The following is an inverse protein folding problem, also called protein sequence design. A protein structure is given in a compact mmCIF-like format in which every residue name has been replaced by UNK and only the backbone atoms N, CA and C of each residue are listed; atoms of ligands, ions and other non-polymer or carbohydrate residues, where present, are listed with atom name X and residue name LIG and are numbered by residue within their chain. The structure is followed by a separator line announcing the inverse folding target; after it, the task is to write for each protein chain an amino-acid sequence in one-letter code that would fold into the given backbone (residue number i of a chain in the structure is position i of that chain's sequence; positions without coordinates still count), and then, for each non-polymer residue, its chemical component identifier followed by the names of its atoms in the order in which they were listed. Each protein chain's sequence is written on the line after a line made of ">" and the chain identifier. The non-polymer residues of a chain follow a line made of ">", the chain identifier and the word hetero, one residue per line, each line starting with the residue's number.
data_IF_541196307792
#
_entry.id   IF_541196307792
#
_cell.length_a   1.000
_cell.length_b   1.000
_cell.length_c   1.000
_cell.angle_alpha   90.00
_cell.angle_beta   90.00
_cell.angle_gamma   90.00
#
_symmetry.space_group_name_H-M   'P 1'
#
loop_
_entity.id
_entity.type
_entity.pdbx_description
1 polymer ?
#
# COMPACT_ATOMS: atom_id res chain seq x y z
N UNK A 1 -20.18 7.42 34.02
CA UNK A 1 -19.87 6.76 33.12
C UNK A 1 -20.01 7.67 32.11
N UNK A 2 -18.66 7.86 31.22
CA UNK A 2 -18.76 8.32 29.98
C UNK A 2 -19.91 8.05 29.11
N UNK A 3 -21.23 8.36 28.51
CA UNK A 3 -21.86 7.61 27.58
C UNK A 3 -21.14 7.87 26.23
N UNK A 4 -20.37 6.59 25.69
CA UNK A 4 -19.75 6.98 24.73
C UNK A 4 -20.56 6.46 23.23
N UNK A 5 -21.12 7.54 22.87
CA UNK A 5 -22.00 7.01 21.92
C UNK A 5 -21.38 7.12 20.57
N UNK A 6 -20.93 5.26 20.22
CA UNK A 6 -20.62 5.32 18.92
C UNK A 6 -21.43 5.58 17.44
N UNK A 7 -20.92 6.47 16.59
CA UNK A 7 -21.64 6.80 15.61
C UNK A 7 -20.88 6.02 14.39
N UNK A 8 -21.79 4.86 13.85
CA UNK A 8 -20.79 4.27 13.07
C UNK A 8 -20.44 4.60 11.48
N UNK A 9 -19.71 4.38 11.09
CA UNK A 9 -19.06 5.20 9.63
C UNK A 9 -18.62 4.51 8.92
N UNK A 10 -19.02 4.69 7.57
CA UNK A 10 -18.06 3.73 6.43
C UNK A 10 -17.05 3.31 6.11
N UNK A 11 -16.82 2.79 5.76
CA UNK A 11 -15.10 1.89 5.74
C UNK A 11 -14.39 3.20 5.22
N UNK A 12 -14.92 4.27 4.24
CA UNK A 12 -14.28 5.52 4.35
C UNK A 12 -13.94 6.36 5.30
N UNK A 13 -15.29 6.71 6.21
CA UNK A 13 -15.23 7.35 7.63
C UNK A 13 -15.84 8.82 7.01
N UNK A 14 -16.57 8.84 5.65
CA UNK A 14 -16.93 10.17 4.75
C UNK A 14 -18.44 10.06 5.49
N UNK A 15 -19.50 9.24 6.12
CA UNK A 15 -20.69 9.31 5.76
C UNK A 15 -21.59 8.84 6.96
N UNK A 16 -22.57 8.66 7.38
CA UNK A 16 -23.29 8.13 8.40
C UNK A 16 -24.17 6.82 8.00
N UNK A 17 -24.56 6.08 8.56
CA UNK A 17 -25.95 5.21 8.34
C UNK A 17 -27.15 6.19 7.83
N UNK A 18 -27.54 7.55 8.61
CA UNK A 18 -28.32 8.49 8.53
C UNK A 18 -28.21 8.84 7.39
N UNK A 19 -27.06 9.45 6.90
CA UNK A 19 -27.07 10.05 5.72
C UNK A 19 -27.13 9.35 4.45
N UNK A 20 -27.14 7.91 4.58
CA UNK A 20 -27.35 6.65 3.76
C UNK A 20 -28.83 6.22 3.58
N UNK A 21 -29.68 6.29 4.21
CA UNK A 21 -31.17 6.37 4.55
C UNK A 21 -31.49 7.63 4.35
N UNK A 22 -31.43 9.11 4.49
CA UNK A 22 -31.54 10.63 4.05
C UNK A 22 -31.33 10.56 2.11
N UNK A 23 -30.39 9.71 1.71
CA UNK A 23 -30.28 9.53 -0.30
C UNK A 23 -31.08 8.77 -0.02
N UNK A 24 -31.47 7.67 0.26
CA UNK A 24 -32.07 6.26 -0.32
C UNK A 24 -33.55 7.17 -0.18
N UNK A 25 -34.05 7.96 0.73
CA UNK A 25 -35.64 8.53 0.48
C UNK A 25 -35.24 9.50 -0.40
N UNK A 26 -34.28 9.94 -0.99
CA UNK A 26 -34.36 11.12 -1.55
C UNK A 26 -34.25 12.57 -1.10
N UNK A 27 -33.98 12.67 0.30
CA UNK A 27 -34.00 13.92 1.03
C UNK A 27 -32.52 14.26 0.82
N UNK A 28 -31.35 14.11 0.49
CA UNK A 28 -30.36 14.04 0.53
C UNK A 28 -29.88 13.86 -1.33
N UNK A 29 -28.61 14.96 -2.11
CA UNK A 29 -28.49 14.38 -3.21
C UNK A 29 -27.11 13.20 -2.76
N UNK A 30 -27.11 12.69 -4.49
CA UNK A 30 -26.51 10.88 -4.41
C UNK A 30 -25.02 11.99 -4.02
N UNK A 31 -24.10 10.66 -3.22
CA UNK A 31 -23.18 9.97 -2.86
C UNK A 31 -22.08 11.17 -4.23
N UNK A 32 -20.81 11.81 -3.72
CA UNK A 32 -19.83 11.86 -5.30
C UNK A 32 -19.28 10.55 -5.10
N UNK A 33 -18.88 10.26 -6.39
CA UNK A 33 -17.88 9.11 -6.46
C UNK A 33 -17.28 9.10 -5.37
N UNK A 34 -16.89 7.51 -4.98
CA UNK A 34 -15.78 7.03 -4.29
C UNK A 34 -14.18 7.46 -4.55
N UNK A 35 -13.61 8.14 -4.40
CA UNK A 35 -12.05 8.64 -4.79
C UNK A 35 -11.17 6.98 -5.10
N UNK A 36 -10.92 6.31 -5.98
CA UNK A 36 -10.39 5.27 -5.64
C UNK A 36 -8.82 6.09 -6.44
N UNK A 37 -7.92 5.79 -5.54
CA UNK A 37 -6.63 6.14 -5.77
C UNK A 37 -6.18 5.27 -6.34
N UNK A 38 -4.87 5.69 -7.48
CA UNK A 38 -4.41 4.63 -8.72
C UNK A 38 -3.75 3.60 -7.81
N UNK A 39 -4.22 1.97 -8.44
CA UNK A 39 -3.30 1.08 -7.75
C UNK A 39 -2.04 0.97 -7.62
N UNK A 40 -1.14 0.41 -6.50
CA UNK A 40 -0.26 0.58 -6.16
C UNK A 40 0.75 -0.05 -6.84
N UNK A 41 2.05 0.71 -7.50
CA UNK A 41 2.60 0.17 -8.48
C UNK A 41 4.02 0.13 -8.13
N UNK A 42 4.92 -1.32 -7.93
CA UNK A 42 6.14 -0.81 -7.53
C UNK A 42 6.82 0.09 -8.15
N UNK A 43 7.90 0.94 -7.38
CA UNK A 43 8.84 1.67 -7.63
C UNK A 43 9.89 0.89 -9.28
N UNK A 44 9.94 1.20 -9.60
CA UNK A 44 10.67 0.39 -10.98
C UNK A 44 12.26 0.00 -10.86
N UNK A 45 12.56 1.66 -10.32
CA UNK A 45 14.29 0.84 -9.31
C UNK A 45 14.23 -0.24 -8.67
N UNK A 46 13.50 -0.59 -7.60
CA UNK A 46 13.43 -1.39 -6.72
C UNK A 46 13.25 -2.50 -7.14
N UNK A 47 12.19 -2.66 -8.17
CA UNK A 47 11.75 -4.05 -8.93
C UNK A 47 12.48 -4.66 -10.01
N UNK A 48 13.42 -3.73 -10.16
CA UNK A 48 14.16 -4.20 -11.44
C UNK A 48 15.50 -5.38 -11.33
N UNK A 49 15.50 -6.13 -11.21
CA UNK A 49 16.25 -7.08 -11.24
C UNK A 49 17.49 -7.09 -11.31
N UNK A 50 18.08 -6.61 -10.55
CA UNK A 50 19.89 -6.46 -10.48
C UNK A 50 20.51 -7.09 -11.42
N UNK A 51 20.88 -6.64 -12.26
CA UNK A 51 21.82 -7.10 -13.54
C UNK A 51 22.96 -6.74 -13.03
N UNK A 52 24.11 -7.28 -14.07
CA UNK A 52 25.55 -7.35 -13.72
C UNK A 52 26.25 -5.78 -13.81
N UNK A 53 25.78 -5.27 -15.15
CA UNK A 53 25.67 -3.71 -15.18
C UNK A 53 25.61 -3.04 -14.08
N UNK A 54 24.26 -3.47 -13.11
CA UNK A 54 24.32 -2.57 -11.86
C UNK A 54 25.52 -2.78 -10.52
N UNK A 55 25.43 -4.06 -10.54
CA UNK A 55 26.53 -4.48 -9.75
C UNK A 55 27.78 -3.56 -10.29
N UNK A 56 27.98 -3.76 -10.91
CA UNK A 56 29.08 -2.78 -11.83
C UNK A 56 29.62 -1.16 -11.88
N UNK A 57 28.69 -0.65 -11.06
CA UNK A 57 28.31 0.66 -10.79
C UNK A 57 28.38 1.15 -9.81
N UNK A 58 28.40 0.36 -8.73
CA UNK A 58 28.44 0.09 -7.09
C UNK A 58 30.01 0.08 -6.58
N UNK A 59 30.36 1.05 -5.97
CA UNK A 59 31.37 1.15 -4.35
C UNK A 59 31.30 0.17 -3.75
N UNK A 60 32.52 0.16 -3.05
CA UNK A 60 32.62 -0.99 -2.11
C UNK A 60 32.39 -1.55 -0.95
N UNK A 61 32.17 0.45 -0.28
CA UNK A 61 31.09 0.73 0.66
C UNK A 61 29.16 0.62 0.45
N UNK A 62 29.10 0.59 -1.10
CA UNK A 62 27.19 0.30 -1.34
C UNK A 62 27.45 -1.28 -1.42
N UNK A 63 28.55 -1.94 -1.79
CA UNK A 63 28.23 -3.44 -2.10
C UNK A 63 28.57 -4.09 -0.80
N UNK A 64 29.36 -3.67 0.76
CA UNK A 64 29.05 -4.13 1.92
C UNK A 64 27.80 -3.89 2.19
N UNK A 65 26.96 -2.73 2.58
CA UNK A 65 25.54 -2.30 2.72
C UNK A 65 24.56 -3.90 1.79
N UNK A 66 24.77 -3.42 0.53
CA UNK A 66 24.48 -5.12 -0.46
C UNK A 66 24.49 -5.82 0.18
N UNK A 67 25.63 -6.68 1.03
CA UNK A 67 25.82 -8.14 1.41
C UNK A 67 24.61 -8.62 2.32
N UNK A 68 24.47 -7.84 3.20
CA UNK A 68 23.24 -8.26 4.41
C UNK A 68 21.49 -8.14 3.66
N UNK A 69 21.52 -7.47 3.06
CA UNK A 69 20.11 -7.66 2.19
C UNK A 69 20.05 -8.83 0.69
N UNK A 70 21.12 -9.36 0.67
CA UNK A 70 21.21 -10.44 -0.53
C UNK A 70 21.21 -11.63 0.11
N UNK A 71 21.28 -12.16 1.78
CA UNK A 71 21.34 -13.16 2.36
C UNK A 71 20.53 -13.92 2.71
N UNK A 72 19.39 -14.06 1.29
CA UNK A 72 18.45 -14.63 1.00
C UNK A 72 18.62 -15.87 -0.38
N UNK A 73 19.53 -17.10 1.21
CA UNK A 73 19.67 -18.38 0.44
C UNK A 73 19.02 -19.31 -0.33
N UNK A 74 17.80 -18.69 -0.42
CA UNK A 74 16.61 -19.53 -1.21
C UNK A 74 17.26 -19.75 -3.09
N UNK A 75 17.89 -18.79 -3.48
CA UNK A 75 18.74 -19.25 -4.72
C UNK A 75 19.09 -20.17 -4.55
N UNK A 76 20.57 -20.63 -3.26
CA UNK A 76 21.18 -22.05 -2.83
C UNK A 76 20.69 -23.21 -2.63
N UNK A 77 19.35 -23.29 -2.37
CA UNK A 77 18.67 -24.52 -2.11
C UNK A 77 18.63 -25.27 -3.03
N UNK A 78 18.25 -24.93 -4.18
CA UNK A 78 18.24 -25.20 -5.63
C UNK A 78 19.02 -26.00 -5.97
N UNK A 79 20.52 -26.20 -5.59
CA UNK A 79 21.78 -26.46 -5.74
C UNK A 79 22.54 -27.44 -4.35
N UNK A 80 21.17 -27.64 -3.50
CA UNK A 80 21.88 -28.37 -2.07
C UNK A 80 21.34 -29.67 -2.26
#
# INVERSE_FOLDING_TARGET
>A
MGDYHFVYKDVEGTSTEWDDLQRKFGNLPPKPAPFKPPAWAPDDEDSKQKDKDWIDRKNEEELEDLEDDLDDDRFLEEYR
#
